data_IF_189049890131
#
_entry.id   IF_189049890131
#
_cell.length_a   1.000
_cell.length_b   1.000
_cell.length_c   1.000
_cell.angle_alpha   90.00
_cell.angle_beta   90.00
_cell.angle_gamma   90.00
#
_symmetry.space_group_name_H-M   'P 1'
#
loop_
_entity.id
_entity.type
_entity.pdbx_description
1 polymer ?
#
# COMPACT_ATOMS: atom_id res chain seq x y z
N UNK A 1 25.92 12.06 -29.06
CA UNK A 1 27.06 11.18 -28.13
C UNK A 1 27.32 11.53 -26.85
N UNK A 2 27.19 10.59 -26.19
CA UNK A 2 28.04 9.95 -25.22
C UNK A 2 26.47 9.31 -23.57
N UNK A 3 26.62 8.14 -23.93
CA UNK A 3 26.34 7.21 -23.25
C UNK A 3 26.40 7.66 -21.76
N UNK A 4 25.96 7.72 -20.69
CA UNK A 4 25.88 7.89 -19.41
C UNK A 4 25.36 6.26 -18.69
N UNK A 5 26.36 5.61 -19.10
CA UNK A 5 25.86 4.40 -18.23
C UNK A 5 26.28 4.20 -16.60
N UNK A 6 24.89 4.78 -15.49
CA UNK A 6 25.32 4.82 -14.32
C UNK A 6 25.43 3.37 -13.80
N UNK A 7 26.56 2.75 -13.89
CA UNK A 7 27.48 1.51 -12.95
C UNK A 7 27.21 2.00 -11.26
N UNK A 8 26.06 1.73 -10.92
CA UNK A 8 25.85 1.26 -9.55
C UNK A 8 27.05 0.15 -8.60
N UNK A 9 28.08 0.60 -9.01
CA UNK A 9 28.53 -0.45 -7.84
C UNK A 9 28.32 -0.30 -6.29
N UNK A 10 28.38 -0.92 -5.41
CA UNK A 10 28.63 -1.12 -4.11
C UNK A 10 27.81 -0.42 -3.09
N UNK A 11 26.55 -0.70 -3.08
CA UNK A 11 25.72 -0.59 -1.39
C UNK A 11 26.43 -1.44 -0.96
N UNK A 12 27.06 -1.05 0.42
CA UNK A 12 27.21 -2.17 1.54
C UNK A 12 26.14 -2.67 2.10
N UNK A 13 25.70 -3.69 2.56
CA UNK A 13 24.65 -4.64 2.97
C UNK A 13 25.24 -4.45 4.58
N UNK A 14 24.26 -3.56 5.21
CA UNK A 14 24.69 -3.59 6.68
C UNK A 14 23.48 -4.49 7.23
N UNK A 15 24.30 -5.74 7.81
CA UNK A 15 23.11 -6.71 7.74
C UNK A 15 22.65 -6.32 9.25
N UNK A 16 21.41 -6.43 8.47
CA UNK A 16 20.02 -6.68 9.13
C UNK A 16 18.81 -7.26 8.52
N UNK A 17 18.43 -8.72 9.02
CA UNK A 17 17.92 -9.52 8.78
C UNK A 17 16.41 -9.87 8.53
N UNK A 18 15.70 -8.43 8.64
CA UNK A 18 14.51 -8.33 8.54
C UNK A 18 13.96 -7.49 7.15
N UNK A 19 14.55 -7.19 6.51
CA UNK A 19 14.51 -6.32 5.66
C UNK A 19 14.64 -7.41 3.72
N UNK A 20 13.46 -8.39 4.75
CA UNK A 20 13.04 -9.34 2.73
C UNK A 20 12.75 -8.11 1.48
N UNK A 21 13.44 -7.74 0.80
CA UNK A 21 13.79 -7.03 -0.66
C UNK A 21 12.94 -8.82 -1.27
N UNK A 22 11.73 -8.42 -1.21
CA UNK A 22 11.24 -9.37 -2.69
C UNK A 22 12.06 -8.50 -3.52
N UNK A 23 13.34 -9.39 -4.08
CA UNK A 23 13.52 -9.71 -5.53
C UNK A 23 12.56 -10.43 -6.74
N UNK A 24 11.85 -9.54 -6.90
CA UNK A 24 10.94 -10.01 -8.16
C UNK A 24 11.83 -10.85 -8.94
N UNK A 25 11.61 -11.93 -9.58
CA UNK A 25 12.50 -12.97 -10.53
C UNK A 25 11.73 -11.86 -11.89
N UNK A 26 13.13 -11.32 -12.69
CA UNK A 26 12.90 -10.90 -13.77
C UNK A 26 11.84 -11.83 -14.80
N UNK A 27 10.95 -11.97 -15.47
CA UNK A 27 9.93 -12.79 -16.20
C UNK A 27 10.99 -13.02 -17.64
N UNK A 28 10.95 -14.13 -17.69
CA UNK A 28 12.06 -14.57 -18.59
C UNK A 28 11.72 -14.29 -20.37
N UNK A 29 10.54 -13.51 -20.32
CA UNK A 29 10.67 -13.19 -22.22
C UNK A 29 9.27 -12.41 -22.21
N UNK A 30 9.81 -11.29 -22.75
CA UNK A 30 8.79 -10.38 -23.64
C UNK A 30 8.95 -9.07 -24.08
N UNK A 31 8.29 -8.41 -24.68
CA UNK A 31 8.76 -7.01 -26.02
C UNK A 31 9.04 -6.16 -24.82
N UNK A 32 10.32 -5.41 -24.77
CA UNK A 32 11.04 -4.50 -24.10
C UNK A 32 9.85 -3.24 -23.15
N UNK A 33 8.50 -3.13 -24.05
CA UNK A 33 7.57 -1.78 -23.73
C UNK A 33 6.99 -2.58 -22.92
N UNK A 34 5.94 -4.42 -22.85
CA UNK A 34 5.53 -4.58 -22.13
C UNK A 34 6.24 -5.33 -20.60
N UNK A 35 7.43 -5.07 -20.44
CA UNK A 35 8.56 -5.71 -19.70
C UNK A 35 8.17 -4.66 -18.17
N UNK A 36 8.77 -3.51 -18.65
CA UNK A 36 8.31 -2.55 -17.73
C UNK A 36 7.02 -2.00 -17.45
N UNK A 37 6.32 -2.00 -17.65
CA UNK A 37 5.14 -1.57 -17.19
C UNK A 37 4.55 -3.12 -16.15
N UNK A 38 4.66 -4.02 -16.58
CA UNK A 38 4.31 -5.40 -15.72
C UNK A 38 5.42 -5.20 -14.27
N UNK A 39 6.45 -4.72 -14.91
CA UNK A 39 6.98 -4.99 -13.19
C UNK A 39 6.75 -3.65 -12.62
N UNK A 40 6.44 -2.17 -13.44
CA UNK A 40 5.99 -1.39 -12.20
C UNK A 40 4.28 -1.82 -11.41
N UNK A 41 3.42 -2.52 -12.43
CA UNK A 41 2.42 -3.53 -12.18
C UNK A 41 2.50 -4.31 -10.56
N UNK A 42 3.84 -5.34 -10.78
CA UNK A 42 3.96 -6.18 -9.79
C UNK A 42 4.59 -5.60 -8.66
N UNK A 43 5.88 -4.03 -8.88
CA UNK A 43 5.94 -3.39 -7.81
C UNK A 43 4.76 -2.96 -6.65
N UNK A 44 4.31 -2.06 -7.30
CA UNK A 44 2.98 -1.76 -6.93
C UNK A 44 1.92 -3.04 -5.91
N UNK A 45 1.66 -4.05 -6.57
CA UNK A 45 1.07 -5.15 -6.43
C UNK A 45 1.63 -5.51 -4.43
N UNK A 46 2.64 -5.49 -5.06
CA UNK A 46 3.45 -5.63 -3.81
C UNK A 46 3.62 -4.73 -2.46
N UNK A 47 3.30 -3.70 -2.68
CA UNK A 47 3.69 -2.38 -1.85
C UNK A 47 2.04 -2.06 -1.23
N UNK A 48 1.15 -2.06 -2.31
CA UNK A 48 -0.14 -1.91 -2.14
C UNK A 48 -1.29 -2.47 -2.24
N UNK A 49 -1.05 -4.42 -2.67
CA UNK A 49 -1.74 -5.52 -2.85
C UNK A 49 -2.53 -5.61 -1.50
N UNK A 50 -3.50 -6.75 -1.42
CA UNK A 50 -4.01 -7.15 -0.54
C UNK A 50 -5.09 -6.00 0.52
N UNK A 51 -6.39 -6.50 0.75
CA UNK A 51 -7.53 -5.88 1.14
C UNK A 51 -7.13 -4.51 2.66
N UNK A 52 -6.31 -5.05 3.26
CA UNK A 52 -5.90 -4.63 4.49
C UNK A 52 -4.83 -3.45 3.72
N UNK A 53 -3.92 -3.44 3.61
CA UNK A 53 -2.96 -2.59 3.04
C UNK A 53 -3.77 -1.27 2.63
N UNK A 54 -4.73 -1.20 1.45
CA UNK A 54 -5.24 -0.21 0.79
C UNK A 54 -6.57 0.53 1.80
N UNK A 55 -6.86 -0.23 2.60
CA UNK A 55 -8.15 0.38 3.64
C UNK A 55 -7.24 1.05 4.53
N UNK A 56 -5.78 0.71 5.36
CA UNK A 56 -5.11 1.24 5.99
C UNK A 56 -4.88 2.99 5.34
N UNK A 57 -4.22 3.02 4.03
CA UNK A 57 -3.33 3.63 3.70
C UNK A 57 -5.07 4.87 3.55
N UNK A 58 -5.58 4.21 2.91
CA UNK A 58 -7.06 5.25 2.92
C UNK A 58 -7.78 5.82 4.18
N UNK A 59 -7.48 4.98 5.15
CA UNK A 59 -8.07 5.71 6.76
C UNK A 59 -6.49 6.34 6.76
N UNK A 60 -5.67 6.23 6.72
CA UNK A 60 -4.53 7.24 6.96
C UNK A 60 -4.23 8.68 6.39
N UNK A 61 -5.13 8.81 5.06
CA UNK A 61 -5.01 9.68 4.26
C UNK A 61 -6.39 10.53 4.89
N UNK A 62 -7.53 10.19 4.64
CA UNK A 62 -8.60 10.53 5.32
C UNK A 62 -8.46 11.20 6.95
N UNK A 63 -7.68 10.75 7.21
CA UNK A 63 -7.28 10.98 8.90
C UNK A 63 -6.02 12.08 9.20
N UNK A 64 -5.54 12.58 8.43
CA UNK A 64 -3.99 13.79 8.42
C UNK A 64 -4.48 14.80 9.25
N UNK A 65 -3.36 14.43 9.81
CA UNK A 65 -3.39 15.72 11.16
C UNK A 65 -3.94 14.59 12.90
N UNK A 66 -4.48 13.88 12.43
CA UNK A 66 -4.89 13.21 13.79
C UNK A 66 -4.13 11.98 14.45
N UNK A 67 -4.54 11.99 15.67
CA UNK A 67 -3.94 11.05 16.39
C UNK A 67 -4.75 9.45 16.04
N UNK A 68 -3.55 8.75 14.82
CA UNK A 68 -4.02 7.88 14.26
C UNK A 68 -2.98 6.74 15.34
N UNK A 69 -3.76 6.01 16.43
CA UNK A 69 -2.97 5.19 16.90
C UNK A 69 -3.46 3.56 17.11
N UNK A 70 -2.95 2.66 17.25
CA UNK A 70 -3.00 1.37 16.94
C UNK A 70 -4.07 0.47 17.18
N UNK A 71 -4.84 1.23 18.43
CA UNK A 71 -6.04 0.21 19.56
C UNK A 71 -6.98 1.57 18.28
N UNK A 72 -7.01 2.98 18.15
CA UNK A 72 -7.68 3.61 16.64
C UNK A 72 -7.94 2.49 15.92
N UNK A 73 -7.02 2.66 15.00
CA UNK A 73 -7.37 1.92 13.67
C UNK A 73 -7.63 0.83 14.01
N UNK A 74 -7.70 -0.27 14.63
CA UNK A 74 -8.03 -1.45 14.86
C UNK A 74 -9.82 -1.43 15.03
N UNK A 75 -9.95 -0.18 16.30
CA UNK A 75 -11.32 -0.39 16.06
C UNK A 75 -12.20 0.38 15.04
N UNK A 76 -11.47 1.24 14.07
CA UNK A 76 -12.04 1.79 13.10
C UNK A 76 -12.44 1.34 11.88
N UNK A 77 -11.08 0.34 11.63
CA UNK A 77 -11.16 -0.46 10.53
C UNK A 77 -12.29 -1.70 10.62
N UNK A 78 -13.16 -1.60 10.01
CA UNK A 78 -14.02 -3.36 10.62
C UNK A 78 -13.34 -4.46 10.16
N UNK A 79 -13.54 -5.21 10.62
CA UNK A 79 -12.94 -7.06 10.45
C UNK A 79 -11.39 -6.78 10.56
N UNK A 80 -10.86 -6.10 10.47
CA UNK A 80 -9.08 -6.18 10.65
C UNK A 80 -8.92 -6.55 12.48
N UNK A 81 -8.06 -7.45 12.67
CA UNK A 81 -7.45 -8.25 13.41
C UNK A 81 -5.90 -7.49 13.59
N UNK A 82 -5.77 -7.25 15.02
CA UNK A 82 -4.58 -6.92 16.20
C UNK A 82 -3.14 -7.55 14.93
N UNK A 83 -3.24 -8.73 14.84
CA UNK A 83 -2.49 -9.58 14.43
C UNK A 83 -2.27 -8.97 12.47
N UNK A 84 -3.39 -8.64 12.15
CA UNK A 84 -3.31 -8.15 10.77
C UNK A 84 -2.49 -6.81 10.56
N UNK A 85 -3.39 -6.22 11.78
CA UNK A 85 -3.11 -4.68 11.52
C UNK A 85 -1.54 -4.54 11.39
N UNK A 86 -0.82 -5.05 12.64
CA UNK A 86 0.45 -5.15 13.25
C UNK A 86 1.03 -5.55 11.92
N UNK A 87 0.95 -6.49 11.10
CA UNK A 87 1.80 -7.01 9.87
C UNK A 87 1.98 -6.12 9.21
N UNK A 88 0.62 -5.46 8.43
CA UNK A 88 0.79 -4.47 7.32
C UNK A 88 1.30 -3.15 7.76
N UNK A 89 0.42 -2.62 8.67
CA UNK A 89 1.32 -1.78 9.39
C UNK A 89 3.20 -1.07 9.24
N UNK A 90 3.35 -2.77 9.65
CA UNK A 90 5.40 -3.01 9.34
C UNK A 90 5.58 -2.97 8.08
N UNK A 91 4.75 -3.71 7.24
CA UNK A 91 4.75 -3.81 5.46
C UNK A 91 4.50 -2.27 4.94
N UNK A 92 3.96 -1.16 5.42
CA UNK A 92 3.94 -0.11 4.65
C UNK A 92 5.23 0.61 5.20
N UNK A 93 5.30 0.87 6.56
CA UNK A 93 6.60 1.61 6.94
C UNK A 93 8.03 1.24 6.14
N UNK A 94 8.00 -0.39 6.32
CA UNK A 94 9.20 -0.61 5.49
C UNK A 94 9.25 0.00 4.13
N UNK A 95 8.11 -0.02 3.18
CA UNK A 95 8.02 0.64 1.73
C UNK A 95 7.94 2.24 1.91
N UNK A 96 8.16 2.52 3.02
CA UNK A 96 8.12 4.31 3.17
C UNK A 96 6.82 5.24 3.19
N UNK A 97 5.38 4.34 3.18
CA UNK A 97 4.42 4.69 3.14
C UNK A 97 3.62 5.40 4.33
N UNK A 98 4.14 4.58 5.41
CA UNK A 98 3.59 5.06 6.32
C UNK A 98 4.35 5.36 7.84
N UNK A 99 4.49 6.44 8.37
CA UNK A 99 5.29 7.01 9.42
C UNK A 99 4.57 6.62 11.04
N UNK A 100 5.62 5.62 11.38
CA UNK A 100 5.27 5.21 12.83
C UNK A 100 6.59 5.78 13.86
N UNK A 101 5.84 6.48 14.85
CA UNK A 101 6.23 7.99 15.64
C UNK A 101 5.76 7.34 16.93
N UNK A 102 6.90 7.08 18.17
CA UNK A 102 6.60 7.18 19.63
C UNK A 102 6.56 8.50 20.11
N UNK A 103 5.58 8.49 20.97
CA UNK A 103 5.28 10.03 21.41
C UNK A 103 5.42 9.51 22.85
N UNK A 104 6.09 10.72 23.65
CA UNK A 104 6.08 11.16 24.73
C UNK A 104 5.26 11.14 25.50
N UNK A 105 4.58 10.05 25.95
CA UNK A 105 3.18 10.53 26.67
C UNK A 105 3.18 9.24 27.79
N UNK A 106 2.33 9.90 28.87
CA UNK A 106 2.29 8.72 29.76
C UNK A 106 0.56 8.32 29.56
N UNK A 107 0.30 6.83 29.66
CA UNK A 107 1.34 6.04 29.13
C UNK A 107 1.96 6.50 27.56
N UNK A 108 2.54 5.67 27.46
CA UNK A 108 3.79 6.04 25.92
C UNK A 108 2.56 5.10 24.97
N UNK A 109 2.36 6.36 23.91
CA UNK A 109 1.80 5.91 22.83
C UNK A 109 2.05 6.31 21.49
N UNK A 110 2.36 5.29 20.32
CA UNK A 110 2.21 4.73 19.43
C UNK A 110 1.44 5.65 18.23
N UNK A 111 1.78 6.39 17.58
CA UNK A 111 1.17 7.38 16.17
C UNK A 111 1.73 6.73 14.86
N UNK A 112 0.39 6.61 14.29
CA UNK A 112 1.04 6.38 12.45
C UNK A 112 0.66 7.42 12.08
N UNK A 113 0.88 7.51 10.67
CA UNK A 113 0.78 8.86 9.72
C UNK A 113 1.40 8.30 8.30
N UNK A 114 0.17 8.87 7.65
CA UNK A 114 0.79 9.10 5.97
C UNK A 114 2.15 10.01 5.96
N UNK A 115 3.44 9.23 5.21
CA UNK A 115 4.37 10.01 5.08
C UNK A 115 3.94 10.97 3.32
N UNK A 116 4.92 12.06 3.50
CA UNK A 116 4.66 12.66 1.80
C UNK A 116 4.46 11.76 0.98
N UNK A 117 5.19 11.02 0.79
CA UNK A 117 5.69 9.83 -0.30
C UNK A 117 4.57 8.55 0.02
N UNK A 118 3.66 8.16 0.77
CA UNK A 118 2.66 7.73 1.35
C UNK A 118 1.39 8.56 0.56
N UNK A 119 1.27 9.93 0.45
CA UNK A 119 0.27 10.54 -0.06
C UNK A 119 0.22 10.48 -1.54
N UNK A 120 1.32 10.10 -2.20
CA UNK A 120 1.32 10.20 -3.60
C UNK A 120 0.32 9.03 -4.15
N UNK A 121 0.05 7.71 -3.24
CA UNK A 121 -0.95 6.78 -3.51
C UNK A 121 -2.60 7.13 -3.55
N UNK A 122 -2.69 8.87 -3.04
CA UNK A 122 -4.26 9.01 -3.18
C UNK A 122 -4.70 8.75 -4.80
N UNK A 123 -4.41 9.24 -5.63
CA UNK A 123 -4.90 9.15 -6.79
C UNK A 123 -5.20 7.51 -7.45
N UNK A 124 -4.31 6.45 -7.07
CA UNK A 124 -4.61 5.44 -7.12
C UNK A 124 -5.73 4.38 -6.31
N UNK A 125 -5.82 4.80 -5.26
CA UNK A 125 -6.55 4.85 -4.33
C UNK A 125 -8.23 5.56 -4.68
N UNK A 126 -7.86 6.88 -4.97
CA UNK A 126 -9.56 7.40 -5.95
C UNK A 126 -9.74 6.40 -6.91
N UNK A 127 -8.95 6.40 -7.71
CA UNK A 127 -9.11 5.66 -8.85
C UNK A 127 -10.04 4.36 -8.73
N UNK A 128 -9.57 3.23 -7.70
CA UNK A 128 -9.72 2.22 -7.55
C UNK A 128 -11.25 2.21 -6.56
N UNK A 129 -11.11 3.42 -5.63
CA UNK A 129 -12.93 3.64 -5.00
C UNK A 129 -13.76 3.69 -6.04
N UNK A 130 -13.55 4.69 -7.35
CA UNK A 130 -14.26 5.16 -8.49
C UNK A 130 -14.87 3.89 -9.07
N UNK A 131 -13.80 3.23 -9.80
CA UNK A 131 -14.16 2.22 -10.72
C UNK A 131 -14.99 0.46 -9.59
N UNK A 132 -14.62 1.22 -8.26
CA UNK A 132 -15.26 -0.05 -7.08
C UNK A 132 -17.15 0.25 -7.02
N UNK A 133 -16.84 1.62 -7.45
CA UNK A 133 -18.50 2.32 -7.26
C UNK A 133 -19.34 1.90 -8.54
N UNK A 134 -18.42 2.07 -9.48
CA UNK A 134 -18.86 1.93 -10.92
C UNK A 134 -19.58 0.15 -10.85
N UNK A 135 -18.67 -0.24 -10.85
CA UNK A 135 -18.60 -1.65 -10.60
C UNK A 135 -19.66 -2.48 -10.12
N UNK A 136 -19.85 -1.73 -8.68
CA UNK A 136 -21.02 -2.34 -7.35
C UNK A 136 -22.51 -1.91 -8.74
N UNK A 137 -22.43 -0.77 -9.06
CA UNK A 137 -23.59 -0.17 -10.07
C UNK A 137 -24.12 -1.28 -10.92
N UNK A 138 -23.33 -1.60 -11.68
CA UNK A 138 -22.79 -3.06 -12.82
C UNK A 138 -23.75 -3.87 -12.65
N UNK A 139 -23.15 -4.55 -11.41
CA UNK A 139 -23.91 -5.50 -10.92
C UNK A 139 -25.19 -5.53 -10.27
N UNK A 140 -25.93 -4.49 -9.61
CA UNK A 140 -27.10 -4.84 -9.48
C UNK A 140 -27.65 -4.53 -10.60
N UNK A 141 -27.46 -3.76 -11.60
CA UNK A 141 -28.48 -3.62 -12.84
C UNK A 141 -28.38 -4.45 -13.82
N UNK A 142 -27.83 -5.70 -13.39
CA UNK A 142 -27.80 -7.06 -14.55
C UNK A 142 -28.75 -8.08 -13.18
N UNK A 143 -28.75 -7.52 -12.21
CA UNK A 143 -29.57 -8.57 -11.23
C UNK A 143 -31.24 -8.20 -11.15
N UNK A 144 -31.89 -6.81 -11.40
CA UNK A 144 -33.32 -6.38 -12.11
C UNK A 144 -33.42 -6.92 -13.29
N UNK A 145 -32.32 -6.93 -13.82
CA UNK A 145 -33.20 -7.55 -15.21
C UNK A 145 -32.95 -8.83 -15.59
N UNK A 146 -32.79 -10.09 -14.24
CA UNK A 146 -33.29 -11.18 -14.00
C UNK A 146 -34.56 -11.88 -13.65
N UNK A 147 -34.91 -10.56 -13.08
CA UNK A 147 -35.90 -11.11 -12.24
C UNK A 147 -37.21 -10.69 -13.38
N UNK A 148 -37.95 -11.97 -13.55
CA UNK A 148 -38.82 -11.71 -14.65
C UNK A 148 -40.16 -11.47 -13.73
N UNK A 149 -40.82 -11.35 -14.13
CA UNK A 149 -42.65 -10.64 -13.66
C UNK A 149 -43.55 -11.87 -13.42
#
# INVERSE_FOLDING_TARGET
>A
MRNVIFVMSELQVTSNPEVSIIMIKKPKTDPAACTGDIMAMLDTLDVLGGRWKLLIVHYLILRQGQANTFKKMEKDIEGISAKMLSKELKSLEANLIVKREVMDTKPMTIRYSITPYGLETKEVITTLLHWGQKHRVKLFEQVDDKTPA
#
